data_IF_897046802337
#
_entry.id   IF_897046802337
#
_cell.length_a   1.000
_cell.length_b   1.000
_cell.length_c   1.000
_cell.angle_alpha   90.00
_cell.angle_beta   90.00
_cell.angle_gamma   90.00
#
_symmetry.space_group_name_H-M   'P 1'
#
loop_
_entity.id
_entity.type
_entity.pdbx_description
1 polymer ?
#
# COMPACT_ATOMS: atom_id res chain seq x y z
N UNK A 1 22.01 13.96 8.51
CA UNK A 1 20.52 14.11 9.61
C UNK A 1 19.10 14.07 8.58
N UNK A 2 19.26 12.72 7.94
CA UNK A 2 18.03 12.93 6.64
C UNK A 2 17.33 11.84 6.27
N UNK A 3 16.23 10.98 7.58
CA UNK A 3 14.95 10.43 8.29
C UNK A 3 14.02 10.78 7.74
N UNK A 4 13.67 11.72 7.13
CA UNK A 4 12.13 12.74 7.35
C UNK A 4 11.75 12.41 6.15
N UNK A 5 12.11 11.78 4.83
CA UNK A 5 11.10 12.23 3.72
C UNK A 5 10.29 10.08 3.11
N UNK A 6 10.50 9.60 4.11
CA UNK A 6 10.32 8.11 3.53
C UNK A 6 8.63 8.13 4.41
N UNK A 7 8.07 8.97 5.32
CA UNK A 7 7.17 8.92 6.16
C UNK A 7 5.88 9.29 5.05
N UNK A 8 5.85 10.43 4.47
CA UNK A 8 4.98 10.97 3.94
C UNK A 8 4.42 9.71 2.84
N UNK A 9 4.79 8.87 2.12
CA UNK A 9 4.17 7.97 1.02
C UNK A 9 3.26 6.95 1.41
N UNK A 10 3.50 6.35 3.01
CA UNK A 10 2.63 5.73 3.75
C UNK A 10 1.60 5.62 3.52
N UNK A 11 0.54 7.19 4.01
CA UNK A 11 -0.36 7.62 4.31
C UNK A 11 -1.59 7.52 2.94
N UNK A 12 -2.03 7.55 1.98
CA UNK A 12 -2.86 7.21 0.98
C UNK A 12 -2.91 5.91 1.02
N UNK A 13 -2.20 4.69 1.17
CA UNK A 13 -2.06 3.49 0.95
C UNK A 13 -2.81 2.66 2.51
N UNK A 14 -3.32 3.59 3.90
CA UNK A 14 -3.73 3.09 5.02
C UNK A 14 -5.21 2.72 4.73
N UNK A 15 -4.83 1.63 4.42
CA UNK A 15 -6.76 0.67 4.78
C UNK A 15 -6.87 1.46 6.12
N UNK A 16 -8.26 1.69 6.69
CA UNK A 16 -8.47 2.49 7.24
C UNK A 16 -8.62 1.45 8.80
N UNK A 17 -7.58 1.37 9.53
CA UNK A 17 -7.70 0.37 10.33
C UNK A 17 -8.24 1.24 11.54
N UNK A 18 -8.48 2.85 11.30
CA UNK A 18 -9.45 3.60 12.62
C UNK A 18 -10.74 2.90 12.72
N UNK A 19 -11.56 2.35 11.63
CA UNK A 19 -12.48 1.64 11.51
C UNK A 19 -13.23 0.43 12.66
N UNK A 20 -11.68 -0.59 12.83
CA UNK A 20 -12.02 -1.32 13.59
C UNK A 20 -11.01 -1.23 14.93
N UNK A 21 -10.52 -0.09 14.78
CA UNK A 21 -9.67 0.14 16.14
C UNK A 21 -10.59 0.61 17.27
N UNK A 22 -11.62 1.89 16.79
CA UNK A 22 -12.19 2.60 17.05
C UNK A 22 -13.69 2.04 17.77
N UNK A 23 -13.57 0.25 17.43
CA UNK A 23 -14.67 -0.55 17.98
C UNK A 23 -14.08 -1.66 18.76
N UNK A 24 -13.05 -1.67 18.85
CA UNK A 24 -11.80 -2.77 20.00
C UNK A 24 -13.00 -2.38 21.47
N UNK A 25 -12.90 -1.20 22.26
CA UNK A 25 -13.48 -1.49 23.24
C UNK A 25 -14.96 -2.28 23.17
N UNK A 26 -15.69 -2.26 22.32
CA UNK A 26 -16.94 -2.82 22.35
C UNK A 26 -16.89 -4.27 21.88
N UNK A 27 -15.63 -4.67 21.07
CA UNK A 27 -15.38 -6.30 20.76
C UNK A 27 -15.14 -6.72 22.29
N UNK A 28 -14.56 -5.82 22.68
CA UNK A 28 -13.83 -6.51 23.78
C UNK A 28 -14.84 -6.96 25.07
N UNK A 29 -15.70 -6.23 25.26
CA UNK A 29 -16.84 -6.15 26.27
C UNK A 29 -17.49 -7.43 25.69
N UNK A 30 -18.06 -7.12 24.82
CA UNK A 30 -18.85 -8.59 23.76
C UNK A 30 -18.13 -10.06 24.10
N UNK A 31 -17.11 -10.32 23.47
CA UNK A 31 -16.22 -11.41 23.51
C UNK A 31 -16.49 -11.41 25.26
N UNK A 32 -16.05 -10.59 26.35
CA UNK A 32 -15.80 -11.00 27.58
C UNK A 32 -17.52 -11.40 28.02
N UNK A 33 -18.36 -10.58 27.75
CA UNK A 33 -19.64 -11.24 28.13
C UNK A 33 -20.11 -13.18 27.39
N UNK A 34 -19.61 -12.80 26.18
CA UNK A 34 -19.77 -14.36 25.75
C UNK A 34 -18.90 -15.51 26.47
N UNK A 35 -17.76 -15.05 26.91
CA UNK A 35 -16.81 -15.86 27.89
C UNK A 35 -17.18 -16.48 28.70
N UNK A 36 -17.85 -15.53 29.90
CA UNK A 36 -18.71 -15.42 31.02
C UNK A 36 -20.02 -16.33 30.94
N UNK A 37 -20.60 -16.32 29.85
CA UNK A 37 -21.46 -16.83 29.67
C UNK A 37 -21.77 -18.10 29.33
N UNK A 38 -20.37 -18.48 28.23
CA UNK A 38 -20.33 -19.72 28.28
C UNK A 38 -19.41 -20.81 29.46
N UNK A 39 -18.82 -20.32 29.91
CA UNK A 39 -18.33 -20.84 31.26
C UNK A 39 -19.56 -20.53 32.33
N UNK A 40 -20.33 -20.13 32.28
CA UNK A 40 -21.82 -20.08 33.20
C UNK A 40 -23.01 -19.14 32.43
N UNK A 41 -23.77 -20.01 31.90
CA UNK A 41 -25.08 -19.46 31.67
C UNK A 41 -25.71 -18.29 32.57
N UNK A 42 -25.90 -18.58 33.68
CA UNK A 42 -26.64 -17.86 35.04
C UNK A 42 -25.40 -16.70 35.38
N UNK A 43 -24.22 -16.33 34.84
CA UNK A 43 -23.32 -15.32 35.05
C UNK A 43 -23.90 -14.19 34.66
N UNK A 44 -24.38 -13.05 35.72
CA UNK A 44 -24.97 -11.57 36.13
C UNK A 44 -23.59 -10.59 35.79
N UNK A 45 -22.38 -11.15 36.08
CA UNK A 45 -21.04 -9.92 36.16
C UNK A 45 -19.88 -10.90 34.92
N UNK A 46 -19.07 -10.29 34.12
CA UNK A 46 -17.91 -10.20 33.88
C UNK A 46 -16.77 -9.79 34.98
N UNK A 47 -16.11 -11.00 35.23
CA UNK A 47 -15.27 -10.83 36.30
C UNK A 47 -14.04 -9.88 35.44
N UNK A 48 -13.02 -9.07 36.07
CA UNK A 48 -11.82 -8.26 35.27
C UNK A 48 -10.76 -9.44 35.15
N UNK A 49 -10.61 -10.43 35.19
CA UNK A 49 -9.37 -11.55 34.90
C UNK A 49 -10.21 -11.89 32.73
N UNK A 50 -12.01 -12.39 32.97
CA UNK A 50 -12.09 -12.08 31.46
C UNK A 50 -12.22 -11.52 30.48
N UNK A 51 -12.36 -9.94 31.53
CA UNK A 51 -12.27 -8.78 30.65
C UNK A 51 -10.87 -8.61 30.24
N UNK A 52 -9.65 -8.88 31.13
CA UNK A 52 -8.18 -8.84 30.56
C UNK A 52 -8.30 -9.73 29.44
N UNK A 53 -8.74 -10.97 29.48
CA UNK A 53 -8.26 -12.10 28.19
C UNK A 53 -9.14 -11.34 27.13
N UNK A 54 -10.50 -11.09 27.22
CA UNK A 54 -11.16 -10.25 25.86
C UNK A 54 -10.56 -9.51 25.65
N UNK A 55 -9.48 -8.49 26.55
CA UNK A 55 -8.84 -7.24 25.95
C UNK A 55 -7.69 -7.85 25.08
N UNK A 56 -7.05 -8.77 25.35
CA UNK A 56 -5.43 -9.79 24.65
C UNK A 56 -6.20 -9.96 23.81
N UNK A 57 -7.53 -10.69 23.46
CA UNK A 57 -8.11 -11.65 22.02
C UNK A 57 -7.99 -10.23 21.00
N UNK A 58 -8.67 -9.26 21.80
CA UNK A 58 -9.19 -8.19 20.75
C UNK A 58 -7.89 -7.30 20.58
N UNK A 59 -6.94 -7.38 21.37
CA UNK A 59 -5.75 -6.84 20.57
C UNK A 59 -4.60 -7.47 19.45
N UNK A 60 -4.92 -8.98 19.98
CA UNK A 60 -4.06 -10.02 18.88
C UNK A 60 -4.73 -9.87 17.42
N UNK A 61 -6.27 -9.68 17.16
CA UNK A 61 -7.00 -9.20 16.04
C UNK A 61 -6.59 -8.37 15.14
N UNK A 62 -6.86 -7.21 16.43
CA UNK A 62 -6.36 -5.56 15.75
C UNK A 62 -4.80 -5.66 15.13
N UNK A 63 -4.28 -6.65 15.58
CA UNK A 63 -2.57 -6.70 15.00
C UNK A 63 -2.73 -7.58 13.98
N UNK A 64 -3.32 -8.61 13.57
CA UNK A 64 -3.43 -9.64 12.58
C UNK A 64 -4.43 -8.93 11.13
N UNK A 65 -5.02 -7.98 11.90
CA UNK A 65 -5.99 -7.43 10.63
C UNK A 65 -5.53 -6.57 10.23
N UNK A 66 -4.11 -5.42 10.83
CA UNK A 66 -3.48 -4.70 10.06
C UNK A 66 -2.34 -5.53 9.31
N UNK A 67 -2.18 -6.64 9.94
CA UNK A 67 -0.98 -7.60 8.53
C UNK A 67 -1.23 -7.45 7.66
N UNK A 68 -2.97 -8.40 7.76
CA UNK A 68 -3.33 -8.50 6.21
C UNK A 68 -3.41 -7.08 5.62
N UNK A 69 -4.21 -5.88 6.04
CA UNK A 69 -4.29 -5.11 5.57
C UNK A 69 -2.88 -4.04 4.35
N UNK A 70 -1.49 -4.31 5.55
CA UNK A 70 -0.57 -4.30 4.94
C UNK A 70 -0.04 -5.66 3.72
N UNK A 71 -0.25 -6.32 4.02
CA UNK A 71 -0.44 -7.35 2.94
C UNK A 71 -0.88 -7.22 1.74
N UNK A 72 -2.26 -7.05 1.35
CA UNK A 72 -3.23 -6.61 0.24
C UNK A 72 -3.29 -4.95 -0.51
N UNK A 73 -2.28 -4.07 0.54
CA UNK A 73 -1.89 -2.87 0.12
C UNK A 73 -0.55 -3.24 -0.77
N UNK A 74 0.54 -3.99 -0.34
CA UNK A 74 1.21 -4.67 -1.19
C UNK A 74 1.27 -5.22 -2.47
N UNK A 75 0.25 -6.03 -2.03
CA UNK A 75 -0.78 -6.59 -3.31
C UNK A 75 -0.96 -6.06 -4.39
N UNK A 76 -1.73 -5.12 -4.00
CA UNK A 76 -2.27 -4.10 -5.25
C UNK A 76 -1.14 -3.20 -5.92
N UNK A 77 -0.32 -2.74 -4.55
CA UNK A 77 0.66 -2.18 -5.48
C UNK A 77 1.99 -2.27 -6.85
N UNK A 78 1.74 -3.70 -5.98
CA UNK A 78 2.78 -4.70 -7.18
C UNK A 78 2.31 -5.09 -8.46
N UNK A 79 0.33 -5.11 -8.40
CA UNK A 79 -0.48 -5.63 -9.41
C UNK A 79 -0.66 -4.24 -10.58
N UNK A 80 -0.72 -3.35 -9.18
CA UNK A 80 -0.45 -2.12 -10.62
C UNK A 80 0.80 -1.52 -11.35
N UNK A 81 2.05 -2.01 -10.79
CA UNK A 81 3.42 -1.43 -11.29
C UNK A 81 3.64 -2.65 -12.15
N UNK A 82 3.22 -3.59 -12.07
CA UNK A 82 2.89 -4.73 -13.30
C UNK A 82 1.88 -4.19 -14.25
N UNK A 83 0.82 -4.07 -14.24
CA UNK A 83 0.06 -3.18 -15.20
C UNK A 83 0.97 -2.53 -15.94
N UNK A 84 1.55 -1.22 -15.45
CA UNK A 84 2.45 -0.26 -15.77
C UNK A 84 3.69 -0.84 -16.70
N UNK A 85 4.15 -2.18 -16.06
CA UNK A 85 5.40 -2.36 -17.10
C UNK A 85 4.67 -2.76 -18.03
N UNK A 86 3.31 -3.72 -18.40
CA UNK A 86 2.98 -3.98 -19.73
C UNK A 86 2.64 -3.46 -20.52
N UNK A 87 1.99 -2.06 -19.58
CA UNK A 87 1.49 -0.93 -20.64
C UNK A 87 2.97 -0.51 -21.56
N UNK A 88 4.30 0.32 -20.60
CA UNK A 88 5.47 0.12 -21.31
C UNK A 88 5.93 -0.85 -21.91
N UNK A 89 5.80 -1.46 -22.18
CA UNK A 89 6.18 -2.74 -22.77
C UNK A 89 5.36 -2.90 -24.29
N UNK A 90 4.26 -2.86 -24.26
CA UNK A 90 3.18 -2.72 -25.47
C UNK A 90 3.53 -1.21 -26.54
N UNK A 91 4.30 -0.40 -25.72
CA UNK A 91 4.16 0.85 -26.62
C UNK A 91 5.67 1.56 -27.09
N UNK A 92 6.50 0.84 -25.72
CA UNK A 92 7.74 1.66 -26.15
C UNK A 92 8.45 0.20 -26.29
N UNK A 93 9.61 0.33 -27.06
CA UNK A 93 10.98 -1.09 -26.99
C UNK A 93 11.83 -0.78 -26.36
N UNK A 94 12.56 -2.00 -25.67
CA UNK A 94 13.58 -2.01 -24.65
C UNK A 94 14.62 -1.29 -24.77
N UNK A 95 14.64 -0.49 -23.74
CA UNK A 95 16.20 0.90 -23.88
C UNK A 95 15.48 2.15 -24.29
N UNK A 96 13.80 2.03 -24.75
CA UNK A 96 13.81 3.53 -24.91
C UNK A 96 13.36 4.45 -23.52
N UNK A 97 13.39 5.92 -24.05
CA UNK A 97 13.38 7.02 -22.84
C UNK A 97 11.54 6.94 -23.18
N UNK A 98 11.04 7.62 -21.62
CA UNK A 98 9.84 7.73 -21.96
C UNK A 98 9.81 9.22 -20.93
N UNK A 99 8.82 9.89 -20.59
CA UNK A 99 8.31 10.84 -20.15
C UNK A 99 7.33 10.50 -19.24
N UNK A 100 7.16 10.96 -18.03
CA UNK A 100 5.61 10.78 -16.94
C UNK A 100 4.37 11.35 -17.70
N UNK A 101 4.43 12.61 -18.72
CA UNK A 101 3.63 12.92 -18.73
C UNK A 101 2.55 12.24 -19.62
N UNK A 102 3.51 11.48 -21.11
CA UNK A 102 2.76 10.22 -21.50
C UNK A 102 2.38 9.15 -20.84
N UNK A 103 2.89 9.11 -19.92
CA UNK A 103 2.05 7.97 -18.64
C UNK A 103 0.63 8.15 -17.85
N UNK A 104 0.65 9.72 -17.57
CA UNK A 104 -0.50 10.31 -17.43
C UNK A 104 -1.74 10.63 -18.09
N UNK A 105 -1.38 10.68 -19.21
CA UNK A 105 -1.99 10.75 -20.18
C UNK A 105 -2.70 9.57 -21.03
N UNK A 106 -1.66 8.79 -21.04
CA UNK A 106 -1.96 7.60 -22.01
C UNK A 106 -2.07 6.19 -21.33
N UNK A 107 -1.24 5.79 -20.16
CA UNK A 107 -1.45 5.40 -19.31
C UNK A 107 -2.33 4.12 -18.69
N UNK A 108 -2.21 3.02 -18.06
CA UNK A 108 -2.89 2.52 -17.33
C UNK A 108 -3.78 3.22 -16.20
N UNK A 109 -4.95 3.31 -16.02
CA UNK A 109 -5.69 4.01 -15.06
C UNK A 109 -5.92 4.26 -13.83
N UNK A 110 -4.97 3.17 -13.66
CA UNK A 110 -3.92 3.53 -12.12
C UNK A 110 -2.55 4.34 -12.07
N UNK A 111 -2.41 4.20 -13.10
CA UNK A 111 -0.74 5.26 -13.21
C UNK A 111 -1.05 6.67 -13.73
N UNK A 112 -1.96 6.94 -13.82
CA UNK A 112 -2.85 8.43 -14.46
C UNK A 112 -2.79 9.56 -13.19
N UNK A 113 -2.28 9.02 -12.01
CA UNK A 113 -2.40 10.12 -11.07
C UNK A 113 -0.72 9.74 -10.63
N UNK A 114 -0.04 11.13 -10.50
CA UNK A 114 1.39 11.93 -10.43
C UNK A 114 1.53 10.65 -9.48
N UNK A 115 0.89 10.85 -8.26
CA UNK A 115 1.47 10.08 -6.75
C UNK A 115 1.68 8.31 -6.69
N UNK A 116 0.58 8.20 -7.67
CA UNK A 116 0.65 6.83 -8.35
C UNK A 116 1.58 6.20 -8.94
N UNK A 117 1.50 7.03 -10.25
CA UNK A 117 2.53 7.15 -10.55
C UNK A 117 3.88 6.94 -10.16
N UNK A 118 4.59 8.13 -9.46
CA UNK A 118 5.76 8.01 -8.60
C UNK A 118 5.32 6.59 -7.81
N UNK A 119 5.23 6.16 -6.90
CA UNK A 119 4.95 4.46 -6.34
C UNK A 119 5.31 3.58 -7.42
N UNK A 120 4.40 3.22 -8.66
CA UNK A 120 4.89 2.41 -9.75
C UNK A 120 5.93 2.76 -10.19
N UNK A 121 6.46 3.88 -10.03
CA UNK A 121 7.85 3.42 -10.93
C UNK A 121 8.58 3.51 -9.71
N UNK A 122 8.78 3.54 -8.59
CA UNK A 122 9.55 3.16 -7.68
C UNK A 122 9.48 1.47 -7.52
N UNK A 123 8.39 0.98 -7.80
CA UNK A 123 8.81 -0.93 -7.64
C UNK A 123 9.32 -0.76 -8.80
N UNK A 124 8.82 -0.46 -9.76
CA UNK A 124 9.80 -1.51 -11.37
C UNK A 124 11.46 -0.89 -11.22
N UNK A 125 11.42 0.18 -10.50
CA UNK A 125 13.07 0.81 -10.26
C UNK A 125 13.80 -0.32 -9.41
N UNK A 126 12.96 -0.42 -8.05
CA UNK A 126 13.80 -1.25 -7.30
C UNK A 126 14.06 -2.55 -7.64
N UNK A 127 12.97 -3.24 -9.17
CA UNK A 127 13.22 -4.73 -9.71
C UNK A 127 13.69 -4.37 -10.92
N UNK A 128 14.38 -2.93 -11.05
CA UNK A 128 15.40 -2.72 -12.31
C UNK A 128 14.92 -3.16 -13.55
N UNK A 129 13.41 -3.21 -13.66
CA UNK A 129 12.65 -2.73 -15.53
C UNK A 129 12.62 -1.41 -15.53
N UNK A 130 12.80 -0.18 -14.64
CA UNK A 130 12.75 0.96 -15.53
C UNK A 130 13.96 1.64 -14.54
N UNK A 131 15.00 2.65 -15.53
CA UNK A 131 16.10 3.46 -14.81
C UNK A 131 15.81 5.15 -14.69
N UNK A 132 15.99 5.72 -13.99
CA UNK A 132 15.77 7.13 -14.62
C UNK A 132 16.97 7.31 -14.64
N UNK A 133 16.15 8.50 -15.90
CA UNK A 133 17.31 9.38 -16.64
C UNK A 133 17.79 10.55 -16.22
N UNK A 134 18.88 11.43 -16.27
CA UNK A 134 19.34 13.09 -15.65
C UNK A 134 18.76 13.64 -16.07
N UNK A 135 17.84 14.63 -15.18
CA UNK A 135 17.08 15.75 -15.30
C UNK A 135 17.41 16.36 -16.19
N UNK A 136 16.90 16.95 -17.66
CA UNK A 136 17.05 18.01 -18.77
C UNK A 136 17.32 16.84 -19.85
N UNK A 137 17.50 15.45 -19.55
CA UNK A 137 17.01 14.50 -20.85
C UNK A 137 16.34 14.84 -22.04
N UNK A 138 16.47 14.92 -23.31
CA UNK A 138 16.04 14.95 -24.19
C UNK A 138 14.72 13.71 -24.49
N UNK A 139 13.48 13.77 -24.19
CA UNK A 139 12.70 12.75 -24.45
C UNK A 139 11.66 13.66 -25.51
N UNK A 140 11.64 13.05 -26.70
CA UNK A 140 11.05 13.75 -28.56
C UNK A 140 11.06 14.96 -28.35
N UNK A 141 12.48 15.37 -28.13
CA UNK A 141 13.22 16.59 -28.42
C UNK A 141 12.96 17.82 -27.44
N UNK A 142 11.73 17.48 -26.72
CA UNK A 142 11.85 18.31 -25.33
C UNK A 142 12.66 17.34 -23.84
N UNK A 143 13.21 18.94 -23.61
CA UNK A 143 13.62 18.62 -21.79
C UNK A 143 13.10 18.73 -21.24
N UNK A 144 13.28 17.14 -20.26
CA UNK A 144 11.96 16.70 -19.11
C UNK A 144 12.92 16.86 -18.22
N UNK A 145 12.04 17.16 -16.50
CA UNK A 145 12.37 17.10 -15.55
C UNK A 145 12.26 15.71 -14.97
N UNK A 146 11.91 14.92 -15.19
CA UNK A 146 11.75 13.62 -14.70
C UNK A 146 11.34 12.85 -16.20
N UNK A 147 12.84 11.94 -16.19
CA UNK A 147 12.38 11.52 -17.83
C UNK A 147 13.08 9.83 -17.37
N UNK A 148 12.61 8.54 -18.10
CA UNK A 148 12.59 7.54 -17.62
C UNK A 148 13.27 6.24 -18.48
N UNK A 149 13.79 5.41 -18.56
CA UNK A 149 14.43 3.77 -19.53
C UNK A 149 13.79 2.70 -19.22
N UNK A 150 13.02 2.19 -20.39
CA UNK A 150 12.32 0.79 -20.32
C UNK A 150 13.86 0.06 -20.18
N UNK A 151 13.96 -1.02 -19.35
CA UNK A 151 15.12 -1.56 -19.27
C UNK A 151 15.46 -2.50 -20.66
N UNK A 152 16.85 -2.07 -21.05
CA UNK A 152 16.96 -3.38 -22.46
C UNK A 152 16.26 -5.10 -22.47
N UNK A 153 16.46 -5.51 -21.01
CA UNK A 153 15.88 -6.73 -20.38
C UNK A 153 14.46 -6.77 -20.09
N UNK A 154 13.55 -5.61 -20.65
CA UNK A 154 12.36 -6.11 -20.61
C UNK A 154 11.47 -6.29 -21.75
#
# INVERSE_FOLDING_TARGET
MTTSSLNSAAEDGATDISGFASKAPEHACRLAAIMTLFEDGGAATVSGEVMKAACKMVKYYLSQYKFLCIAATNETEIAQAQALLDWLRKNLQPGDGFATDRVLQFGPVAARRSKALDRQLAVLMQYGWVHELPAGTKIDGKKRRKAFRLSPKA
#
